data_IF_495080647861
#
_entry.id   IF_495080647861
#
_cell.length_a   1.000
_cell.length_b   1.000
_cell.length_c   1.000
_cell.angle_alpha   90.00
_cell.angle_beta   90.00
_cell.angle_gamma   90.00
#
_symmetry.space_group_name_H-M   'P 1'
#
loop_
_entity.id
_entity.type
_entity.pdbx_description
1 polymer ?
#
# COMPACT_ATOMS: atom_id res chain seq x y z
N UNK A 1 18.76 -39.21 55.24
CA UNK A 1 17.75 -39.20 55.46
C UNK A 1 17.10 -37.74 55.46
N UNK A 2 16.91 -37.62 54.04
CA UNK A 2 15.22 -36.76 53.27
C UNK A 2 14.94 -35.15 54.17
N UNK A 3 14.77 -34.02 53.48
CA UNK A 3 13.92 -33.87 52.06
C UNK A 3 14.45 -32.69 51.45
N UNK A 4 14.35 -32.82 50.04
CA UNK A 4 14.41 -31.73 49.48
C UNK A 4 13.13 -31.63 48.87
N UNK A 5 12.53 -30.59 49.39
CA UNK A 5 10.92 -30.07 48.69
C UNK A 5 11.05 -29.10 47.11
N UNK A 6 10.44 -29.45 46.15
CA UNK A 6 10.37 -29.09 44.90
C UNK A 6 9.37 -27.86 44.73
N UNK A 7 8.79 -26.85 44.61
CA UNK A 7 8.13 -25.97 44.63
C UNK A 7 8.10 -25.69 42.60
N UNK A 8 7.39 -26.10 42.02
CA UNK A 8 7.40 -25.50 40.77
C UNK A 8 6.04 -24.44 40.38
N UNK A 9 6.33 -23.50 40.55
CA UNK A 9 5.63 -22.28 39.80
C UNK A 9 5.61 -21.95 38.63
N UNK A 10 4.16 -22.27 38.20
CA UNK A 10 3.84 -22.18 36.54
C UNK A 10 3.68 -21.12 36.83
N UNK A 11 4.20 -19.98 35.63
CA UNK A 11 3.98 -18.65 35.01
C UNK A 11 2.60 -18.51 34.31
N UNK A 12 1.54 -17.84 34.83
CA UNK A 12 0.62 -17.78 33.52
C UNK A 12 0.91 -16.30 32.91
N UNK A 13 0.82 -16.53 31.78
CA UNK A 13 0.95 -15.04 31.13
C UNK A 13 -0.44 -14.15 30.55
N UNK A 14 -0.21 -12.91 31.47
CA UNK A 14 -1.54 -12.00 31.17
C UNK A 14 -1.82 -12.14 29.59
N UNK A 15 -2.79 -12.19 29.25
CA UNK A 15 -3.21 -11.04 28.10
C UNK A 15 -4.21 -9.87 28.02
N UNK A 16 -3.13 -8.74 27.68
CA UNK A 16 -3.71 -7.46 27.62
C UNK A 16 -4.26 -6.86 26.01
N UNK A 17 -5.02 -6.34 26.23
CA UNK A 17 -6.60 -5.89 25.46
C UNK A 17 -5.78 -5.37 24.04
N UNK A 18 -6.48 -4.81 23.17
CA UNK A 18 -5.76 -4.79 21.90
C UNK A 18 -7.29 -4.21 21.47
N UNK A 19 -8.68 -4.23 22.33
CA UNK A 19 -9.77 -4.26 21.56
C UNK A 19 -10.64 -2.87 20.90
N UNK A 20 -9.80 -2.13 21.85
CA UNK A 20 -10.17 -0.69 21.79
C UNK A 20 -9.96 0.27 20.78
N UNK A 21 -8.96 0.40 20.02
CA UNK A 21 -8.49 1.06 18.86
C UNK A 21 -8.76 0.73 17.21
N UNK A 22 -9.12 -0.26 17.21
CA UNK A 22 -10.30 -1.04 15.79
C UNK A 22 -11.59 -0.51 16.00
N UNK A 23 -12.42 -0.05 16.80
CA UNK A 23 -13.95 0.25 16.98
C UNK A 23 -14.13 1.97 17.12
N UNK A 24 -12.82 2.61 17.28
CA UNK A 24 -12.68 3.93 17.32
C UNK A 24 -12.62 4.69 15.90
N UNK A 25 -11.10 3.62 14.60
CA UNK A 25 -11.05 3.85 13.97
C UNK A 25 -12.52 3.68 12.79
N UNK A 26 -13.17 2.34 13.27
CA UNK A 26 -14.20 2.23 11.88
C UNK A 26 -15.51 3.49 12.15
N UNK A 27 -15.66 3.88 13.70
CA UNK A 27 -16.73 4.94 13.41
C UNK A 27 -16.08 5.75 12.77
N UNK A 28 -15.12 6.75 13.27
CA UNK A 28 -14.64 8.26 12.23
C UNK A 28 -14.77 7.95 10.79
N UNK A 29 -14.45 6.59 10.04
CA UNK A 29 -14.47 6.39 9.25
C UNK A 29 -16.14 6.56 8.28
N UNK A 30 -16.89 6.30 8.96
CA UNK A 30 -18.29 6.16 9.01
C UNK A 30 -18.96 7.44 9.09
N UNK A 31 -18.82 8.50 10.06
CA UNK A 31 -19.27 9.92 10.26
C UNK A 31 -18.33 10.41 8.92
N UNK A 32 -17.51 10.35 8.53
CA UNK A 32 -16.78 11.17 7.51
C UNK A 32 -17.36 10.43 6.29
N UNK A 33 -18.21 9.43 5.89
CA UNK A 33 -18.98 9.01 4.93
C UNK A 33 -20.40 9.91 4.81
N UNK A 34 -21.26 9.73 6.27
CA UNK A 34 -22.04 10.55 6.09
C UNK A 34 -21.99 12.29 5.63
N UNK A 35 -21.28 12.92 6.17
CA UNK A 35 -20.95 14.22 5.56
C UNK A 35 -20.86 14.43 4.28
N UNK A 36 -20.46 13.26 3.78
CA UNK A 36 -20.48 13.74 1.67
C UNK A 36 -21.87 13.56 1.18
N UNK A 37 -23.14 12.86 2.39
CA UNK A 37 -24.31 12.47 1.47
C UNK A 37 -25.21 13.50 1.48
N UNK A 38 -24.82 14.97 2.20
CA UNK A 38 -25.69 15.99 2.88
C UNK A 38 -25.82 16.98 1.68
N UNK A 39 -24.75 17.58 0.37
CA UNK A 39 -25.13 18.08 -0.12
C UNK A 39 -25.90 17.77 -1.78
N UNK A 40 -26.14 17.00 -2.16
CA UNK A 40 -26.81 16.92 -3.14
C UNK A 40 -28.27 17.16 -2.78
N UNK A 41 -29.50 18.08 -3.00
CA UNK A 41 -30.34 18.66 -3.09
C UNK A 41 -30.68 20.14 -3.38
N UNK A 42 -30.51 20.21 -4.71
CA UNK A 42 -31.48 21.54 -5.09
C UNK A 42 -31.34 21.77 -6.42
N UNK A 43 -32.45 21.09 -7.46
CA UNK A 43 -32.56 21.49 -8.49
C UNK A 43 -33.21 23.03 -9.25
N UNK A 44 -32.78 23.06 -10.14
CA UNK A 44 -33.58 24.06 -11.37
C UNK A 44 -33.86 25.18 -10.76
N UNK A 45 -33.65 26.27 -11.71
CA UNK A 45 -33.94 27.02 -12.82
C UNK A 45 -32.99 28.25 -13.58
N UNK A 46 -33.20 27.77 -15.03
CA UNK A 46 -32.87 28.85 -15.86
C UNK A 46 -33.58 28.94 -17.03
N UNK A 47 -33.88 29.72 -17.28
CA UNK A 47 -34.85 30.20 -18.03
C UNK A 47 -34.49 30.51 -19.84
N UNK A 48 -35.38 30.33 -20.49
CA UNK A 48 -35.05 30.17 -21.79
C UNK A 48 -34.30 31.75 -22.23
N UNK A 49 -33.76 32.17 -23.21
CA UNK A 49 -33.55 32.94 -24.55
C UNK A 49 -33.06 32.29 -25.48
N UNK A 50 -33.98 32.37 -26.77
CA UNK A 50 -33.23 31.81 -28.31
C UNK A 50 -32.44 33.30 -28.95
N UNK A 51 -31.46 32.01 -29.98
CA UNK A 51 -31.17 33.05 -31.31
C UNK A 51 -30.65 32.03 -31.79
N UNK A 52 -31.34 32.03 -33.09
CA UNK A 52 -30.83 30.84 -34.55
C UNK A 52 -30.00 31.80 -35.30
N UNK A 53 -29.19 30.80 -35.66
CA UNK A 53 -28.21 31.42 -37.14
C UNK A 53 -27.13 30.94 -37.81
N UNK A 54 -27.31 30.07 -38.51
CA UNK A 54 -26.60 29.64 -39.76
C UNK A 54 -25.70 28.49 -39.64
N UNK A 55 -25.39 27.66 -40.74
CA UNK A 55 -25.32 26.44 -41.31
C UNK A 55 -23.72 27.12 -42.24
N UNK A 56 -22.86 26.47 -41.99
CA UNK A 56 -21.67 25.48 -42.61
C UNK A 56 -20.21 25.33 -42.86
N UNK A 57 -20.28 24.12 -42.31
CA UNK A 57 -18.57 23.24 -42.98
C UNK A 57 -18.11 22.75 -41.58
N UNK A 58 -17.14 22.16 -41.84
CA UNK A 58 -16.88 21.08 -40.52
C UNK A 58 -15.08 21.28 -40.32
N UNK A 59 -14.35 21.32 -39.15
CA UNK A 59 -12.67 21.72 -38.82
C UNK A 59 -12.57 20.59 -37.68
N UNK A 60 -11.92 19.52 -38.10
CA UNK A 60 -10.94 19.09 -37.43
C UNK A 60 -10.45 19.83 -36.28
N UNK A 61 -10.00 19.27 -35.39
CA UNK A 61 -8.69 19.25 -34.93
C UNK A 61 -9.06 19.21 -33.10
N UNK A 62 -8.60 18.32 -32.99
CA UNK A 62 -7.54 18.01 -31.71
C UNK A 62 -7.71 18.30 -29.80
N UNK A 63 -7.65 17.50 -29.25
CA UNK A 63 -7.02 17.39 -27.95
C UNK A 63 -7.89 18.48 -26.88
N UNK A 64 -9.26 17.35 -25.64
CA UNK A 64 -9.60 17.70 -24.77
C UNK A 64 -9.73 16.46 -23.90
N UNK A 65 -8.48 16.25 -23.16
CA UNK A 65 -8.50 15.41 -21.82
C UNK A 65 -10.07 14.63 -21.80
N UNK A 66 -9.63 13.44 -21.98
CA UNK A 66 -10.10 11.99 -21.55
C UNK A 66 -9.92 12.12 -19.94
N UNK A 67 -10.70 12.85 -18.75
CA UNK A 67 -10.52 12.65 -17.49
C UNK A 67 -11.56 11.28 -17.56
N UNK A 68 -10.90 10.20 -18.00
CA UNK A 68 -11.76 9.25 -17.93
C UNK A 68 -11.82 8.46 -16.22
N UNK A 69 -13.10 9.93 -15.74
CA UNK A 69 -13.68 8.46 -14.85
C UNK A 69 -14.14 7.15 -14.67
N UNK A 70 -13.03 6.07 -14.49
CA UNK A 70 -13.03 4.96 -14.81
C UNK A 70 -13.33 4.62 -13.53
N UNK A 71 -14.42 5.16 -12.69
CA UNK A 71 -14.82 3.82 -11.39
C UNK A 71 -15.34 2.54 -12.14
N UNK A 72 -14.74 2.03 -12.59
CA UNK A 72 -14.80 0.29 -12.93
C UNK A 72 -16.25 -0.50 -11.38
N UNK A 73 -16.95 0.06 -11.75
CA UNK A 73 -18.16 -0.82 -11.48
C UNK A 73 -17.69 -2.53 -11.36
N UNK A 74 -17.64 -2.96 -10.12
CA UNK A 74 -16.95 -4.19 -10.23
C UNK A 74 -17.96 -5.14 -9.47
N UNK A 75 -18.83 -5.14 -10.59
CA UNK A 75 -20.18 -5.67 -9.92
C UNK A 75 -20.85 -6.37 -11.75
N UNK A 76 -19.88 -6.99 -12.54
CA UNK A 76 -20.38 -7.28 -13.62
C UNK A 76 -19.15 -8.54 -13.95
N UNK A 77 -19.43 -10.20 -14.41
CA UNK A 77 -18.07 -10.89 -15.07
C UNK A 77 -18.31 -10.40 -16.24
N UNK A 78 -18.07 -9.29 -17.00
CA UNK A 78 -17.98 -9.46 -18.61
C UNK A 78 -15.99 -9.92 -18.60
N UNK A 79 -16.82 -10.96 -19.82
CA UNK A 79 -15.15 -11.51 -20.19
C UNK A 79 -14.79 -10.87 -20.54
N UNK A 80 -14.80 -9.19 -20.82
CA UNK A 80 -13.65 -8.68 -22.24
C UNK A 80 -12.38 -8.26 -21.32
N UNK A 81 -11.24 -9.89 -21.81
CA UNK A 81 -10.05 -9.52 -22.06
C UNK A 81 -9.89 -8.17 -23.17
N UNK A 82 -9.47 -7.03 -21.78
CA UNK A 82 -8.16 -6.06 -22.04
C UNK A 82 -7.35 -6.57 -22.08
N UNK A 83 -6.39 -6.95 -23.14
CA UNK A 83 -5.09 -7.41 -23.45
C UNK A 83 -4.66 -5.95 -23.68
N UNK A 84 -4.20 -5.53 -22.29
CA UNK A 84 -3.12 -4.27 -22.63
C UNK A 84 -2.23 -5.25 -23.17
N UNK A 85 -1.58 -4.89 -24.30
CA UNK A 85 -0.38 -5.39 -24.71
C UNK A 85 1.25 -5.09 -24.21
N UNK A 86 1.79 -6.36 -23.51
CA UNK A 86 2.63 -6.27 -22.42
C UNK A 86 3.69 -4.70 -23.13
N UNK A 87 3.87 -4.81 -24.15
CA UNK A 87 4.75 -3.51 -24.41
C UNK A 87 4.48 -2.38 -24.29
N UNK A 88 3.16 -1.96 -24.11
CA UNK A 88 2.51 -0.69 -23.49
C UNK A 88 2.23 -0.73 -21.98
N UNK A 89 3.23 -1.35 -21.19
CA UNK A 89 3.04 -0.78 -20.23
C UNK A 89 3.38 0.30 -19.24
N UNK A 90 3.21 0.84 -18.55
CA UNK A 90 4.44 2.02 -17.81
C UNK A 90 5.00 1.62 -16.70
N UNK A 91 6.51 1.57 -17.52
CA UNK A 91 7.30 0.39 -16.63
C UNK A 91 7.87 2.43 -16.06
N UNK A 92 8.96 2.54 -14.83
CA UNK A 92 9.98 3.11 -14.21
C UNK A 92 9.13 4.88 -13.61
N UNK A 93 7.92 4.77 -14.09
CA UNK A 93 7.63 6.07 -13.23
C UNK A 93 6.49 5.14 -12.16
N UNK A 94 7.14 7.07 -11.75
CA UNK A 94 5.96 6.90 -10.01
C UNK A 94 4.56 6.26 -10.22
N UNK A 95 4.43 5.54 -8.78
CA UNK A 95 3.08 5.74 -8.39
C UNK A 95 2.41 7.08 -7.92
N UNK A 96 1.47 7.23 -8.11
CA UNK A 96 0.23 8.77 -7.77
C UNK A 96 -0.31 8.38 -6.44
N UNK A 97 -0.77 9.10 -5.85
CA UNK A 97 -1.40 9.22 -4.46
C UNK A 97 -2.90 8.26 -4.60
N UNK A 98 -3.72 8.31 -6.14
CA UNK A 98 -4.59 8.16 -6.66
C UNK A 98 -4.12 6.19 -6.77
N UNK A 99 -3.45 5.94 -7.45
CA UNK A 99 -3.22 4.53 -7.26
C UNK A 99 -2.58 3.87 -6.44
N UNK A 100 -2.20 4.58 -5.68
CA UNK A 100 -1.85 4.12 -4.00
C UNK A 100 -3.15 3.59 -3.58
N UNK A 101 -4.16 4.84 -3.57
CA UNK A 101 -5.72 4.18 -2.87
C UNK A 101 -6.09 3.24 -3.52
N UNK A 102 -6.36 3.09 -4.98
CA UNK A 102 -6.85 2.22 -5.84
C UNK A 102 -5.77 0.99 -5.12
N UNK A 103 -4.92 0.71 -5.04
CA UNK A 103 -3.98 -0.29 -4.20
C UNK A 103 -4.48 -1.15 -3.31
N UNK A 104 -4.97 0.17 -2.11
CA UNK A 104 -4.78 -0.26 -1.43
C UNK A 104 -6.47 -1.03 -1.19
N UNK A 105 -7.37 -0.11 -2.06
CA UNK A 105 -8.66 -0.93 -2.03
C UNK A 105 -9.06 -2.33 -2.33
N UNK A 106 -8.39 -2.44 -3.50
CA UNK A 106 -8.47 -3.45 -4.06
C UNK A 106 -7.90 -4.94 -3.60
N UNK A 107 -6.56 -4.35 -2.57
CA UNK A 107 -6.20 -5.73 -1.62
C UNK A 107 -7.03 -6.11 -0.54
N UNK A 108 -7.63 -5.03 0.09
CA UNK A 108 -8.52 -5.38 0.74
C UNK A 108 -10.09 -5.87 0.45
N UNK A 109 -10.65 -5.39 -0.92
CA UNK A 109 -11.42 -6.00 -1.63
C UNK A 109 -11.34 -7.81 -2.34
N UNK A 110 -9.88 -8.08 -2.28
CA UNK A 110 -9.42 -9.38 -2.48
C UNK A 110 -9.78 -10.54 -0.82
N UNK A 111 -9.32 -9.89 -0.05
CA UNK A 111 -8.90 -10.10 0.94
C UNK A 111 -10.48 -11.00 1.43
N UNK A 112 -11.40 -9.69 1.65
CA UNK A 112 -12.59 -10.18 2.04
C UNK A 112 -13.78 -11.49 1.01
N UNK A 113 -13.10 -11.07 -0.34
CA UNK A 113 -13.89 -12.18 -1.43
C UNK A 113 -13.40 -13.81 -1.31
N UNK A 114 -12.12 -13.49 -1.38
CA UNK A 114 -11.95 -14.58 -0.99
C UNK A 114 -11.68 -15.17 0.55
N UNK A 115 -12.43 -14.42 1.79
CA UNK A 115 -12.62 -15.00 2.75
C UNK A 115 -10.93 -15.30 3.51
N UNK A 116 -10.15 -14.12 3.14
CA UNK A 116 -8.73 -14.44 4.11
C UNK A 116 -8.72 -14.76 5.54
N UNK A 117 -9.32 -14.03 6.14
CA UNK A 117 -9.35 -13.91 7.76
C UNK A 117 -8.50 -12.82 8.21
N UNK A 118 -8.40 -12.29 9.29
CA UNK A 118 -7.79 -11.09 9.94
C UNK A 118 -6.27 -11.83 9.46
N UNK A 119 -5.67 -12.71 8.98
CA UNK A 119 -4.13 -12.45 8.56
C UNK A 119 -4.33 -12.37 6.95
N UNK A 120 -5.38 -12.31 6.57
CA UNK A 120 -5.38 -12.26 4.68
C UNK A 120 -4.38 -11.10 4.37
N UNK A 121 -4.45 -10.16 4.87
CA UNK A 121 -3.58 -9.18 4.34
C UNK A 121 -1.80 -9.91 4.35
N UNK A 122 -1.36 -10.40 5.42
CA UNK A 122 -0.02 -11.35 5.41
C UNK A 122 0.27 -12.53 4.84
N UNK A 123 -1.46 -13.24 4.06
CA UNK A 123 -0.66 -13.97 3.36
C UNK A 123 -0.77 -13.42 2.24
N UNK A 124 -1.36 -12.49 1.69
CA UNK A 124 -1.23 -11.59 0.27
C UNK A 124 -0.54 -10.85 -0.11
N UNK A 125 0.05 -10.27 0.83
CA UNK A 125 1.86 -10.01 0.90
C UNK A 125 2.97 -11.02 0.82
N UNK A 126 2.75 -12.31 1.32
CA UNK A 126 3.40 -13.61 1.28
C UNK A 126 2.93 -14.39 0.49
N UNK A 127 2.14 -14.34 -0.62
CA UNK A 127 1.30 -15.05 -1.39
C UNK A 127 2.15 -15.85 -2.37
N UNK A 128 3.91 -15.77 -2.64
CA UNK A 128 4.45 -16.92 -3.09
C UNK A 128 4.71 -17.83 -2.14
N UNK A 129 4.30 -18.03 -0.52
CA UNK A 129 4.47 -19.19 0.26
C UNK A 129 3.18 -19.94 0.39
N UNK A 130 2.00 -19.37 -0.44
CA UNK A 130 0.67 -19.60 -0.82
C UNK A 130 -0.37 -20.34 -1.94
N UNK A 131 0.07 -21.71 -1.76
CA UNK A 131 -0.31 -21.85 -3.24
C UNK A 131 -1.89 -22.00 -3.89
N UNK A 132 -2.33 -21.59 -2.86
CA UNK A 132 -3.84 -21.27 -2.99
C UNK A 132 -4.30 -19.60 -3.60
N UNK A 133 -3.46 -19.00 -3.27
CA UNK A 133 -3.14 -17.43 -3.56
C UNK A 133 -1.91 -17.02 -4.10
N UNK A 134 -1.05 -17.87 -4.64
CA UNK A 134 0.06 -17.78 -5.48
C UNK A 134 0.29 -16.76 -6.68
N UNK A 135 -1.28 -16.59 -7.11
CA UNK A 135 -1.38 -15.88 -8.72
C UNK A 135 -2.21 -14.68 -8.11
N UNK A 136 -2.65 -14.11 -6.79
CA UNK A 136 -3.26 -13.37 -6.61
C UNK A 136 -2.89 -12.00 -7.20
N UNK A 137 -2.08 -11.75 -7.24
CA UNK A 137 -1.31 -10.61 -7.87
C UNK A 137 -1.85 -9.87 -9.45
N UNK A 138 -2.11 -11.02 -10.18
CA UNK A 138 -2.57 -11.05 -11.27
C UNK A 138 -4.15 -10.47 -11.65
N UNK A 139 -4.69 -11.11 -10.51
CA UNK A 139 -6.11 -10.86 -10.01
C UNK A 139 -5.75 -9.02 -9.68
N UNK A 140 -5.09 -8.48 -8.60
CA UNK A 140 -4.98 -7.65 -8.20
C UNK A 140 -4.43 -6.70 -9.02
N UNK A 141 -3.46 -6.97 -10.17
CA UNK A 141 -3.09 -5.76 -10.89
C UNK A 141 -3.96 -5.57 -12.02
N UNK A 142 -5.33 -6.09 -12.23
CA UNK A 142 -6.28 -5.93 -13.52
C UNK A 142 -6.65 -4.39 -13.03
N UNK A 143 -7.01 -4.03 -11.74
CA UNK A 143 -7.35 -2.53 -11.44
C UNK A 143 -6.57 -1.81 -11.72
N UNK A 144 -5.23 -2.08 -12.23
CA UNK A 144 -3.88 -1.31 -12.86
C UNK A 144 -3.77 -1.39 -13.73
N UNK A 145 -4.60 -1.71 -15.09
CA UNK A 145 -4.19 -2.61 -16.19
C UNK A 145 -2.76 -2.21 -16.84
N UNK A 146 -2.64 -0.67 -17.50
CA UNK A 146 -1.57 0.07 -17.71
C UNK A 146 -0.25 -0.41 -16.69
N UNK A 147 -0.57 -0.50 -15.98
CA UNK A 147 0.91 -1.30 -14.54
C UNK A 147 1.39 -2.52 -14.58
N UNK A 148 2.79 -3.40 -14.97
CA UNK A 148 2.85 -4.65 -14.51
C UNK A 148 2.24 -4.50 -13.26
N UNK A 149 1.95 -6.35 -13.15
CA UNK A 149 1.17 -6.52 -11.84
C UNK A 149 2.25 -7.25 -10.79
N UNK A 150 3.76 -7.13 -11.34
CA UNK A 150 4.89 -6.78 -10.63
C UNK A 150 5.22 -5.34 -9.92
N UNK A 151 4.89 -4.40 -10.38
CA UNK A 151 5.15 -3.25 -10.22
C UNK A 151 4.12 -2.80 -8.98
N UNK A 152 2.80 -3.47 -9.28
CA UNK A 152 1.90 -3.35 -8.15
C UNK A 152 2.08 -3.84 -7.15
N UNK A 153 2.67 -5.81 -6.94
CA UNK A 153 2.89 -5.66 -6.21
C UNK A 153 4.01 -5.40 -4.89
N UNK A 154 5.18 -5.09 -5.86
CA UNK A 154 6.32 -4.24 -5.32
C UNK A 154 5.90 -2.93 -4.32
N UNK A 155 4.62 -2.22 -5.31
CA UNK A 155 4.03 -0.65 -4.95
C UNK A 155 3.57 -1.24 -3.43
N UNK A 156 2.76 -2.30 -3.55
CA UNK A 156 1.85 -2.64 -2.32
C UNK A 156 2.86 -3.36 -1.02
N UNK A 157 3.84 -3.61 -1.57
CA UNK A 157 5.01 -4.35 0.14
C UNK A 157 5.44 -2.83 0.92
N UNK A 158 5.64 -1.69 -0.18
CA UNK A 158 6.09 -0.52 0.69
C UNK A 158 4.83 -0.06 1.18
N UNK A 159 3.71 -0.36 0.58
CA UNK A 159 2.33 0.93 0.70
C UNK A 159 2.06 0.68 2.63
N UNK A 160 1.91 -1.62 2.80
CA UNK A 160 1.36 -1.73 3.80
C UNK A 160 2.59 -2.41 4.64
N UNK A 161 3.83 -2.45 4.27
CA UNK A 161 5.22 -2.57 5.16
C UNK A 161 5.92 -1.75 5.92
N UNK A 162 5.71 -0.23 5.19
CA UNK A 162 6.06 1.12 5.79
C UNK A 162 5.61 1.59 7.06
N UNK A 163 6.75 1.19 7.94
CA UNK A 163 6.38 2.40 9.50
C UNK A 163 5.50 3.58 9.21
N UNK A 164 5.01 3.88 10.20
CA UNK A 164 4.04 4.78 10.68
C UNK A 164 5.02 6.23 10.55
N UNK A 165 6.04 6.46 10.92
CA UNK A 165 7.10 6.93 11.04
C UNK A 165 8.24 6.51 10.12
N UNK A 166 8.94 7.55 9.41
CA UNK A 166 9.76 7.88 8.41
C UNK A 166 11.27 7.96 9.04
N UNK A 167 11.14 8.39 10.41
CA UNK A 167 12.60 8.49 10.80
C UNK A 167 13.13 7.84 11.18
N UNK A 168 14.48 7.90 11.17
CA UNK A 168 15.53 7.04 12.10
C UNK A 168 16.06 7.78 13.25
N UNK A 169 15.74 7.01 14.30
CA UNK A 169 16.37 7.68 16.11
C UNK A 169 18.12 7.13 15.98
N UNK A 170 18.96 7.60 16.66
CA UNK A 170 20.28 7.52 16.64
C UNK A 170 20.41 6.23 17.69
N UNK A 171 19.56 6.13 18.51
CA UNK A 171 19.30 4.38 18.85
C UNK A 171 19.26 3.54 18.11
N UNK A 172 18.54 3.41 17.36
CA UNK A 172 17.92 2.41 16.48
C UNK A 172 19.28 2.73 14.67
N UNK A 173 19.95 3.27 14.93
CA UNK A 173 21.54 3.73 13.82
C UNK A 173 22.32 2.63 14.69
N UNK A 174 22.29 2.82 15.95
CA UNK A 174 23.53 2.31 16.81
C UNK A 174 23.03 0.89 16.99
N UNK A 175 21.61 0.22 17.23
CA UNK A 175 20.92 -1.02 17.00
C UNK A 175 21.50 -1.73 15.52
N UNK A 176 21.26 -0.67 13.90
CA UNK A 176 21.66 -1.83 13.30
C UNK A 176 23.19 -1.66 12.85
N UNK A 177 24.04 -0.89 13.43
CA UNK A 177 25.52 -1.20 13.55
C UNK A 177 26.28 -2.38 14.61
N UNK A 178 25.35 -2.42 15.23
CA UNK A 178 25.82 -3.28 16.40
C UNK A 178 25.64 -4.78 15.66
N UNK A 179 23.82 -5.06 15.04
CA UNK A 179 23.66 -6.03 14.88
C UNK A 179 24.58 -6.73 13.32
N UNK A 180 24.77 -5.61 12.49
CA UNK A 180 25.86 -6.01 11.97
C UNK A 180 27.12 -6.85 12.10
N UNK A 181 27.62 -6.10 13.20
CA UNK A 181 28.71 -6.41 14.16
C UNK A 181 28.65 -7.92 14.25
N UNK A 182 27.43 -8.42 14.87
CA UNK A 182 27.58 -9.54 16.01
C UNK A 182 26.65 -10.92 14.70
N UNK A 183 25.52 -10.07 14.01
CA UNK A 183 24.71 -10.87 12.79
C UNK A 183 25.32 -10.97 11.54
N UNK A 184 26.02 -10.26 11.39
CA UNK A 184 26.70 -10.03 10.11
C UNK A 184 24.61 -9.17 8.75
N UNK A 185 24.85 -9.74 7.94
CA UNK A 185 23.59 -9.43 7.19
C UNK A 185 22.08 -9.89 7.26
N UNK A 186 22.29 -10.49 8.38
CA UNK A 186 20.49 -10.94 8.51
C UNK A 186 19.76 -9.99 8.88
N UNK A 187 18.97 -9.10 7.67
CA UNK A 187 18.42 -8.21 7.92
C UNK A 187 16.77 -8.14 8.63
N UNK A 188 16.54 -9.44 7.81
CA UNK A 188 14.87 -10.00 8.72
C UNK A 188 14.85 -10.14 9.76
N UNK A 189 15.78 -10.03 10.76
CA UNK A 189 15.61 -10.76 12.12
C UNK A 189 15.68 -9.31 13.01
N UNK A 190 16.55 -8.11 12.58
CA UNK A 190 16.53 -6.87 12.78
C UNK A 190 15.00 -6.14 12.45
N UNK A 191 14.95 -6.37 11.13
CA UNK A 191 13.57 -5.49 10.60
C UNK A 191 12.24 -6.02 11.48
N UNK A 192 11.93 -7.15 11.72
CA UNK A 192 10.81 -7.92 12.74
C UNK A 192 11.20 -7.25 13.94
N UNK A 193 12.48 -7.02 14.56
CA UNK A 193 12.21 -6.71 16.08
C UNK A 193 11.99 -4.86 15.98
N UNK A 194 13.03 -4.23 14.91
CA UNK A 194 12.33 -2.59 14.94
C UNK A 194 11.08 -2.16 14.10
N UNK A 195 10.32 -3.12 13.71
CA UNK A 195 8.88 -2.95 13.16
C UNK A 195 9.05 -2.18 12.03
N UNK A 196 10.16 -2.18 10.89
CA UNK A 196 10.93 -1.27 10.05
C UNK A 196 10.60 -3.05 9.01
N UNK A 197 10.77 -2.36 7.51
CA UNK A 197 11.21 -2.97 6.33
C UNK A 197 12.71 -3.74 6.19
N UNK A 198 13.16 -4.87 5.96
CA UNK A 198 14.54 -5.60 5.83
C UNK A 198 15.07 -4.47 4.78
N UNK A 199 14.54 -3.53 3.83
CA UNK A 199 15.00 -3.19 2.79
C UNK A 199 15.61 -1.83 3.43
N UNK A 200 14.91 -1.20 3.98
CA UNK A 200 15.18 -0.44 4.65
C UNK A 200 16.11 -0.21 5.67
N UNK A 201 16.21 -1.06 6.59
CA UNK A 201 17.20 -1.76 8.00
C UNK A 201 18.61 -1.84 6.71
N UNK A 202 18.73 -2.52 5.76
CA UNK A 202 20.17 -2.78 5.05
C UNK A 202 20.37 -1.42 3.96
N UNK A 203 19.08 -0.51 3.41
CA UNK A 203 19.64 1.16 3.40
C UNK A 203 20.52 1.80 4.06
N UNK A 204 19.71 1.87 5.35
CA UNK A 204 20.52 2.59 6.60
C UNK A 204 22.07 2.03 6.65
N UNK A 205 21.97 1.06 6.87
CA UNK A 205 23.50 0.27 7.12
C UNK A 205 24.03 0.81 6.18
N UNK A 206 23.81 0.80 4.67
CA UNK A 206 24.48 1.06 3.83
C UNK A 206 25.20 2.36 3.30
N UNK A 207 24.43 3.44 4.11
CA UNK A 207 24.26 5.05 4.47
C UNK A 207 25.58 5.20 6.17
N UNK A 208 25.33 4.57 6.88
CA UNK A 208 26.15 4.51 7.96
C UNK A 208 28.03 3.92 7.51
N UNK A 209 27.83 2.98 7.29
CA UNK A 209 28.86 2.25 7.64
C UNK A 209 30.42 2.54 7.10
N UNK A 210 29.98 3.84 6.48
CA UNK A 210 31.00 4.55 5.85
C UNK A 210 31.50 6.15 7.02
N UNK A 211 32.33 6.00 7.42
CA UNK A 211 32.47 7.24 8.46
C UNK A 211 32.86 8.27 7.65
N UNK A 212 33.46 8.74 6.56
CA UNK A 212 34.32 9.62 5.70
C UNK A 212 33.52 10.16 4.29
N UNK A 213 32.17 9.94 4.66
CA UNK A 213 31.40 10.47 3.60
C UNK A 213 31.23 11.71 3.15
N UNK A 214 31.92 12.59 2.60
CA UNK A 214 31.90 13.97 1.94
C UNK A 214 30.17 14.59 1.95
N UNK A 215 30.11 15.37 2.73
CA UNK A 215 29.17 15.92 2.84
C UNK A 215 28.90 17.28 2.95
N UNK A 216 28.23 17.85 1.45
CA UNK A 216 28.12 19.05 0.50
C UNK A 216 28.03 18.85 -0.77
N UNK A 217 28.78 20.15 -1.43
CA UNK A 217 28.81 20.31 -2.72
C UNK A 217 29.68 20.04 -3.46
N UNK A 218 29.92 18.62 -4.28
CA UNK A 218 31.31 18.43 -4.92
C UNK A 218 31.87 19.92 -5.71
N UNK A 219 33.31 19.34 -4.76
CA UNK A 219 34.33 20.28 -5.31
C UNK A 219 34.91 19.48 -6.63
N UNK A 220 35.22 20.53 -7.65
CA UNK A 220 35.92 20.47 -8.70
C UNK A 220 37.31 20.04 -8.39
N UNK A 221 37.47 18.71 -8.86
CA UNK A 221 39.15 18.05 -8.93
C UNK A 221 40.63 19.36 -9.59
#
# INVERSE_FOLDING_TARGET
>A
MFAAEVHLGTKNREHRNDGNKSRKLKKSYRDELEKMHVTEDMQEDVVAVVNEGDISSPIEMEEKTNQTKIFLSLNHPSHEKHEIEEKNLLRGKRFSKLEDEIVKEVVHKYIEIHNLGEEGLKKVLNARFYPKIKGCWKEIGRAIPYRPSTAVYSRAQILFQRSESRKWTKEEHEMVLKFQKEHGNNWTVLADELGKHQWYVKDTWRRLKLPNQNKGQWTHE
#
